data_IF_096972160841
#
_entry.id   IF_096972160841
#
_cell.length_a   1.000
_cell.length_b   1.000
_cell.length_c   1.000
_cell.angle_alpha   90.00
_cell.angle_beta   90.00
_cell.angle_gamma   90.00
#
_symmetry.space_group_name_H-M   'P 1'
#
loop_
_entity.id
_entity.type
_entity.pdbx_description
1 polymer ?
#
# COMPACT_ATOMS: atom_id res chain seq x y z
N UNK A 1 -64.66 83.61 -23.58
CA UNK A 1 -65.26 82.84 -23.28
C UNK A 1 -64.43 81.07 -22.60
N UNK A 2 -62.90 80.94 -23.54
CA UNK A 2 -62.01 79.87 -23.16
C UNK A 2 -61.71 79.54 -21.47
N UNK A 3 -62.11 80.76 -20.73
CA UNK A 3 -61.31 80.73 -19.74
C UNK A 3 -61.83 79.92 -18.46
N UNK A 4 -63.45 79.66 -18.76
CA UNK A 4 -64.17 78.93 -18.32
C UNK A 4 -64.22 77.72 -18.83
N UNK A 5 -64.31 77.35 -19.87
CA UNK A 5 -64.18 75.75 -19.93
C UNK A 5 -63.00 75.21 -20.08
N UNK A 6 -61.64 75.64 -19.69
CA UNK A 6 -60.79 75.26 -19.24
C UNK A 6 -60.41 74.69 -17.76
N UNK A 7 -61.66 75.73 -16.34
CA UNK A 7 -61.73 75.82 -15.16
C UNK A 7 -62.69 74.40 -15.14
N UNK A 8 -63.64 74.10 -15.93
CA UNK A 8 -64.34 73.05 -15.99
C UNK A 8 -63.37 71.44 -16.23
N UNK A 9 -62.70 71.87 -17.24
CA UNK A 9 -61.96 70.31 -17.84
C UNK A 9 -60.99 69.84 -16.61
N UNK A 10 -60.08 70.75 -16.02
CA UNK A 10 -58.93 70.73 -14.99
C UNK A 10 -59.66 69.79 -13.56
N UNK A 11 -61.18 70.57 -13.58
CA UNK A 11 -62.03 69.46 -12.74
C UNK A 11 -62.43 68.77 -12.76
N UNK A 12 -62.79 68.30 -14.10
CA UNK A 12 -63.01 66.84 -14.40
C UNK A 12 -62.02 65.69 -14.68
N UNK A 13 -60.83 65.88 -14.87
CA UNK A 13 -59.53 65.18 -14.38
C UNK A 13 -59.35 64.56 -12.94
N UNK A 14 -59.58 65.67 -12.26
CA UNK A 14 -58.88 65.09 -10.36
C UNK A 14 -60.38 64.22 -10.06
N UNK A 15 -61.75 64.04 -10.91
CA UNK A 15 -62.40 63.39 -10.03
C UNK A 15 -62.29 61.72 -10.60
N UNK A 16 -61.15 61.24 -11.88
CA UNK A 16 -61.23 59.81 -11.92
C UNK A 16 -60.24 59.41 -10.97
N UNK A 17 -59.86 59.79 -10.38
CA UNK A 17 -58.72 59.03 -9.30
C UNK A 17 -59.38 58.68 -8.02
N UNK A 18 -60.84 58.35 -7.75
CA UNK A 18 -61.27 57.88 -6.70
C UNK A 18 -61.67 56.32 -7.16
N UNK A 19 -61.23 55.66 -7.46
CA UNK A 19 -61.41 53.98 -7.31
C UNK A 19 -61.14 53.58 -5.49
N UNK A 20 -62.00 53.19 -5.24
CA UNK A 20 -61.82 52.80 -3.59
C UNK A 20 -61.65 51.09 -3.85
N UNK A 21 -61.09 50.69 -3.40
CA UNK A 21 -61.16 49.69 -2.68
C UNK A 21 -60.13 48.88 -1.05
N UNK A 22 -60.59 47.95 -0.66
CA UNK A 22 -60.10 48.80 1.24
C UNK A 22 -59.19 48.19 1.09
N UNK A 23 -57.76 48.83 1.63
CA UNK A 23 -56.99 48.87 2.49
C UNK A 23 -57.36 48.37 4.23
N UNK A 24 -57.05 47.38 4.55
CA UNK A 24 -56.99 47.30 5.79
C UNK A 24 -55.43 47.80 6.07
N UNK A 25 -55.81 48.84 7.27
CA UNK A 25 -54.45 49.07 7.74
C UNK A 25 -53.51 48.41 8.40
N UNK A 26 -52.31 48.87 8.64
CA UNK A 26 -51.47 48.25 10.25
C UNK A 26 -50.12 47.37 9.56
N UNK A 27 -48.79 47.94 9.78
CA UNK A 27 -47.65 47.53 10.36
C UNK A 27 -46.93 46.38 8.96
N UNK A 28 -46.13 47.18 8.34
CA UNK A 28 -45.32 46.56 7.80
C UNK A 28 -44.35 45.71 8.36
N UNK A 29 -44.47 44.50 8.00
CA UNK A 29 -43.91 43.07 8.51
C UNK A 29 -44.51 41.87 8.70
N UNK A 30 -45.74 41.63 8.56
CA UNK A 30 -46.05 40.31 8.41
C UNK A 30 -46.10 39.86 7.25
N UNK A 31 -45.86 39.97 5.82
CA UNK A 31 -45.79 39.23 4.69
C UNK A 31 -44.44 38.56 4.95
N UNK A 32 -43.28 39.18 5.34
CA UNK A 32 -42.29 38.55 5.43
C UNK A 32 -41.82 37.69 6.15
N UNK A 33 -42.67 37.59 7.72
CA UNK A 33 -42.61 36.11 8.30
C UNK A 33 -43.47 34.70 7.64
N UNK A 34 -44.26 35.47 6.87
CA UNK A 34 -45.39 34.38 5.85
C UNK A 34 -44.65 33.89 5.26
N UNK A 35 -44.23 34.64 4.51
CA UNK A 35 -43.54 34.27 3.03
C UNK A 35 -42.21 33.40 3.45
N UNK A 36 -40.96 33.60 4.86
CA UNK A 36 -40.04 32.63 5.27
C UNK A 36 -40.96 31.59 5.95
N UNK A 37 -42.05 31.65 6.51
CA UNK A 37 -42.71 29.99 7.00
C UNK A 37 -43.39 29.13 5.21
N UNK A 38 -43.55 29.97 4.68
CA UNK A 38 -44.17 29.17 3.10
C UNK A 38 -42.72 28.45 2.35
N UNK A 39 -41.64 29.53 2.36
CA UNK A 39 -40.32 29.37 1.45
C UNK A 39 -39.79 27.94 2.48
N UNK A 40 -39.80 28.05 4.17
CA UNK A 40 -39.25 26.70 4.98
C UNK A 40 -40.19 25.64 4.82
N UNK A 41 -41.76 25.79 4.61
CA UNK A 41 -42.59 24.68 4.47
C UNK A 41 -42.26 23.88 2.89
N UNK A 42 -42.29 25.05 1.99
CA UNK A 42 -41.54 24.38 0.48
C UNK A 42 -40.30 23.36 0.61
N UNK A 43 -39.11 24.23 1.30
CA UNK A 43 -37.87 23.22 1.40
C UNK A 43 -37.99 21.79 1.93
N UNK A 44 -39.44 22.02 3.05
CA UNK A 44 -39.53 20.96 3.96
C UNK A 44 -40.35 20.00 3.18
N UNK A 45 -40.89 20.34 2.04
CA UNK A 45 -41.96 19.54 1.53
C UNK A 45 -41.17 17.99 0.50
N UNK A 46 -41.70 17.15 0.46
CA UNK A 46 -41.41 16.20 -0.46
C UNK A 46 -40.81 16.60 -1.60
N UNK A 47 -41.41 17.81 -2.52
CA UNK A 47 -40.82 18.40 -3.45
C UNK A 47 -39.96 19.04 -3.48
N UNK A 48 -39.54 20.01 -2.08
CA UNK A 48 -38.21 20.57 -1.84
C UNK A 48 -37.39 19.96 -1.67
N UNK A 49 -37.47 18.45 -0.78
CA UNK A 49 -36.37 17.45 -0.40
C UNK A 49 -36.00 16.84 -1.49
N UNK A 50 -36.64 16.91 -2.56
CA UNK A 50 -36.50 15.98 -3.85
C UNK A 50 -35.42 16.88 -4.83
N UNK A 51 -35.84 18.27 -5.12
CA UNK A 51 -35.28 19.35 -5.62
C UNK A 51 -33.80 19.59 -5.15
N UNK A 52 -34.10 19.44 -4.21
CA UNK A 52 -32.72 19.31 -3.12
C UNK A 52 -31.76 18.07 -3.84
N UNK A 53 -32.05 16.77 -3.59
CA UNK A 53 -31.55 15.87 -3.36
C UNK A 53 -31.16 15.56 -5.42
N UNK A 54 -31.74 16.19 -6.13
CA UNK A 54 -31.93 16.49 -7.60
C UNK A 54 -30.37 17.38 -7.94
N UNK A 55 -30.41 18.38 -6.97
CA UNK A 55 -29.20 19.38 -6.87
C UNK A 55 -28.23 19.04 -6.45
N UNK A 56 -27.98 18.20 -5.42
CA UNK A 56 -26.65 17.46 -4.94
C UNK A 56 -26.51 16.55 -5.44
N UNK A 57 -27.56 16.13 -6.55
CA UNK A 57 -26.70 14.81 -7.94
C UNK A 57 -26.22 15.56 -8.73
N UNK A 58 -26.11 16.70 -8.87
CA UNK A 58 -24.97 17.78 -10.10
C UNK A 58 -23.73 18.06 -9.45
N UNK A 59 -22.75 17.63 -10.67
CA UNK A 59 -21.08 17.30 -10.44
C UNK A 59 -20.99 18.71 -10.18
N UNK A 60 -21.54 20.24 -10.45
CA UNK A 60 -20.76 21.18 -10.07
C UNK A 60 -20.97 21.48 -8.98
N UNK A 61 -22.45 21.69 -8.32
CA UNK A 61 -22.97 21.66 -7.33
C UNK A 61 -22.45 21.07 -6.05
N UNK A 62 -22.22 19.32 -6.36
CA UNK A 62 -21.12 18.97 -5.21
C UNK A 62 -19.46 19.62 -5.18
N UNK A 63 -18.83 19.54 -6.12
CA UNK A 63 -17.85 20.69 -5.93
C UNK A 63 -17.81 21.92 -5.48
N UNK A 64 -19.00 22.79 -5.73
CA UNK A 64 -18.50 23.60 -4.92
C UNK A 64 -18.95 23.70 -3.33
N UNK A 65 -19.86 22.67 -3.12
CA UNK A 65 -19.89 22.63 -1.41
C UNK A 65 -18.50 21.54 -0.92
N UNK A 66 -17.61 20.81 -1.97
CA UNK A 66 -16.63 20.07 -1.37
C UNK A 66 -15.26 20.83 -0.95
N UNK A 67 -15.39 21.88 -1.61
CA UNK A 67 -14.30 23.46 -1.88
C UNK A 67 -13.74 23.70 -0.18
N UNK A 68 -14.07 23.72 0.65
CA UNK A 68 -13.42 24.12 2.21
C UNK A 68 -14.49 23.83 3.19
N UNK A 69 -14.55 22.93 4.40
CA UNK A 69 -14.61 22.32 5.42
C UNK A 69 -13.66 22.20 5.85
N UNK A 70 -13.11 22.57 7.46
CA UNK A 70 -12.07 22.22 8.67
C UNK A 70 -12.87 21.24 9.22
N UNK A 71 -14.24 20.88 9.20
CA UNK A 71 -15.37 20.15 9.66
C UNK A 71 -15.04 18.81 9.00
N UNK A 72 -15.17 18.92 7.68
CA UNK A 72 -14.86 17.75 6.79
C UNK A 72 -13.75 16.81 7.28
N UNK A 73 -12.40 18.04 7.23
CA UNK A 73 -11.39 17.52 7.50
C UNK A 73 -11.01 16.44 8.80
N UNK A 74 -11.91 17.18 9.87
CA UNK A 74 -11.99 16.58 11.00
C UNK A 74 -12.69 15.26 10.92
N UNK A 75 -13.78 15.36 10.40
CA UNK A 75 -15.01 14.17 10.12
C UNK A 75 -13.96 13.52 9.91
N UNK A 76 -13.55 13.39 8.22
CA UNK A 76 -12.23 12.76 7.83
C UNK A 76 -11.38 11.59 8.72
N UNK A 77 -10.54 13.11 9.27
CA UNK A 77 -10.01 12.44 10.52
C UNK A 77 -10.17 11.53 11.60
N UNK A 78 -11.62 11.92 11.65
CA UNK A 78 -12.02 11.22 13.12
C UNK A 78 -12.42 9.92 12.79
N UNK A 79 -12.97 9.54 11.10
CA UNK A 79 -13.86 8.69 10.55
C UNK A 79 -12.17 7.84 10.37
N UNK A 80 -10.69 8.12 10.25
CA UNK A 80 -9.95 6.91 9.80
C UNK A 80 -9.35 6.74 11.27
N UNK A 81 -9.20 7.36 12.40
CA UNK A 81 -9.27 6.89 13.80
C UNK A 81 -10.44 6.30 14.49
N UNK A 82 -11.58 6.20 14.28
CA UNK A 82 -12.68 5.58 14.67
C UNK A 82 -12.90 4.20 14.55
N UNK A 83 -13.48 3.25 15.81
CA UNK A 83 -13.42 1.50 15.20
C UNK A 83 -14.76 1.48 14.62
N UNK A 84 -15.64 2.09 14.57
CA UNK A 84 -16.82 1.89 13.68
C UNK A 84 -16.86 1.77 12.23
N UNK A 85 -15.95 2.66 11.89
CA UNK A 85 -15.72 3.25 10.48
C UNK A 85 -14.08 2.49 10.46
N UNK A 86 -13.28 2.21 10.87
CA UNK A 86 -12.21 0.94 10.68
C UNK A 86 -12.38 0.00 9.61
N UNK A 87 -14.08 -0.97 9.88
CA UNK A 87 -13.90 -1.88 8.89
C UNK A 87 -14.28 -1.92 7.60
N UNK A 88 -15.17 -0.42 7.28
CA UNK A 88 -15.29 0.71 6.41
C UNK A 88 -13.98 0.81 5.28
N UNK A 89 -13.45 1.27 6.34
CA UNK A 89 -11.72 1.45 5.83
C UNK A 89 -11.01 0.88 5.28
N UNK A 90 -11.17 -0.67 5.82
CA UNK A 90 -10.63 -1.85 5.97
C UNK A 90 -11.10 -2.67 4.44
N UNK A 91 -12.13 -2.68 4.18
CA UNK A 91 -12.96 -2.76 2.73
C UNK A 91 -12.85 -2.20 1.31
N UNK A 92 -12.80 -0.92 2.03
CA UNK A 92 -12.53 0.19 0.78
C UNK A 92 -11.55 0.10 0.16
N UNK A 93 -10.05 -0.11 1.70
CA UNK A 93 -8.70 -0.09 1.13
C UNK A 93 -8.24 -1.45 0.77
N UNK A 94 -8.67 -2.68 0.90
CA UNK A 94 -8.78 -3.70 0.44
C UNK A 94 -9.32 -3.70 -1.33
N UNK A 95 -10.11 -2.92 -1.56
CA UNK A 95 -10.02 -2.29 -3.22
C UNK A 95 -8.94 -2.64 -4.26
N UNK A 96 -8.96 -3.44 -5.30
CA UNK A 96 -7.38 -3.04 -6.22
C UNK A 96 -7.63 -1.97 -6.66
N UNK A 97 -8.20 -0.94 -6.87
CA UNK A 97 -8.03 0.31 -7.68
C UNK A 97 -7.50 0.87 -6.18
N UNK A 98 -8.36 1.56 -5.36
CA UNK A 98 -8.04 2.05 -4.17
C UNK A 98 -6.52 1.58 -3.26
N UNK A 99 -6.28 0.37 -3.21
CA UNK A 99 -4.82 0.06 -2.59
C UNK A 99 -3.97 0.42 -3.82
N UNK A 100 -3.99 0.51 -5.17
CA UNK A 100 -3.21 1.02 -6.50
C UNK A 100 -3.03 2.40 -6.15
N UNK A 101 -4.15 3.29 -6.06
CA UNK A 101 -3.75 4.78 -6.13
C UNK A 101 -3.46 5.04 -5.09
N UNK A 102 -3.73 4.10 -3.61
CA UNK A 102 -3.10 5.10 -2.50
C UNK A 102 -1.48 4.51 -2.51
N UNK A 103 -0.94 3.21 -2.59
CA UNK A 103 0.17 2.27 -3.07
C UNK A 103 0.90 3.13 -3.65
N UNK A 104 0.57 4.07 -4.79
CA UNK A 104 1.15 5.25 -6.01
C UNK A 104 1.27 6.65 -5.21
N UNK A 105 0.05 6.95 -4.91
CA UNK A 105 0.62 8.20 -3.80
C UNK A 105 1.04 8.15 -2.43
N UNK A 106 1.72 7.04 -2.22
CA UNK A 106 2.54 6.97 -0.92
C UNK A 106 3.87 6.51 -1.35
N UNK A 107 4.02 5.73 -2.70
CA UNK A 107 4.98 5.42 -2.90
C UNK A 107 6.33 5.77 -2.66
N UNK A 108 6.67 7.10 -2.16
CA UNK A 108 8.26 7.50 -2.36
C UNK A 108 8.36 7.46 -0.91
N UNK A 109 6.96 7.75 0.24
CA UNK A 109 7.17 7.74 1.62
C UNK A 109 7.86 6.09 1.92
N UNK A 110 6.93 5.17 0.93
CA UNK A 110 7.13 4.49 1.53
C UNK A 110 8.23 3.52 0.67
N UNK A 111 9.35 4.01 -0.06
CA UNK A 111 10.59 3.73 -0.35
C UNK A 111 11.31 4.43 0.81
N UNK A 112 11.01 5.65 1.22
CA UNK A 112 11.89 5.98 2.10
C UNK A 112 11.79 5.68 3.61
N UNK A 113 10.17 5.45 4.07
CA UNK A 113 10.52 4.34 5.23
C UNK A 113 10.87 3.22 5.27
N UNK A 114 11.22 3.00 4.21
CA UNK A 114 11.82 1.28 3.79
C UNK A 114 13.25 1.52 4.27
N UNK A 115 13.99 2.24 3.45
CA UNK A 115 15.28 2.73 3.57
C UNK A 115 15.72 3.55 4.95
N UNK A 116 14.99 3.74 5.69
CA UNK A 116 15.04 4.47 7.09
C UNK A 116 15.51 3.19 7.91
N UNK A 117 14.12 2.47 8.01
CA UNK A 117 13.93 1.05 8.72
C UNK A 117 15.12 0.09 7.94
N UNK A 118 15.69 -0.41 7.21
CA UNK A 118 17.03 -0.95 6.99
C UNK A 118 18.20 -0.48 7.64
N UNK A 119 18.00 1.23 8.03
CA UNK A 119 19.05 1.12 8.72
C UNK A 119 19.18 1.26 10.03
N UNK A 120 17.62 0.45 10.36
CA UNK A 120 17.30 0.34 12.18
C UNK A 120 17.60 -0.87 12.37
N UNK A 121 18.62 -0.96 13.74
CA UNK A 121 19.56 -2.32 14.20
C UNK A 121 18.33 -3.07 14.75
N UNK A 122 16.27 -3.01 15.13
CA UNK A 122 15.95 -4.28 15.36
C UNK A 122 15.33 -4.49 13.60
N UNK A 123 15.04 -3.42 12.92
CA UNK A 123 15.00 -4.15 11.41
C UNK A 123 15.83 -4.98 11.67
N UNK A 124 17.19 -4.25 11.18
CA UNK A 124 18.43 -5.36 10.82
C UNK A 124 18.43 -6.20 11.55
N UNK A 125 18.08 -6.44 12.96
CA UNK A 125 17.77 -8.06 13.49
C UNK A 125 16.54 -8.98 13.39
N UNK A 126 15.53 -8.99 12.76
CA UNK A 126 14.46 -8.97 11.65
C UNK A 126 15.05 -9.66 10.16
N UNK A 127 15.61 -8.86 10.11
CA UNK A 127 16.17 -9.44 8.32
C UNK A 127 17.51 -10.37 8.95
N UNK A 128 18.30 -10.38 9.96
CA UNK A 128 19.48 -11.38 9.66
C UNK A 128 18.87 -12.78 10.40
N UNK A 129 17.42 -12.43 11.34
CA UNK A 129 16.63 -13.49 11.41
C UNK A 129 16.12 -14.80 10.12
N UNK A 130 15.94 -13.68 9.29
CA UNK A 130 15.06 -14.24 7.96
C UNK A 130 16.43 -14.77 6.94
N UNK A 131 17.50 -14.34 7.37
CA UNK A 131 18.41 -14.96 6.28
C UNK A 131 19.17 -16.19 7.29
N UNK A 132 19.05 -16.82 8.78
CA UNK A 132 18.93 -17.58 9.49
C UNK A 132 17.91 -19.16 8.91
N UNK A 133 16.39 -18.42 7.95
CA UNK A 133 16.29 -19.72 7.41
C UNK A 133 16.44 -20.64 6.79
N UNK A 134 16.13 -21.88 7.33
CA UNK A 134 16.67 -22.82 5.99
C UNK A 134 16.72 -22.82 4.72
N UNK A 135 15.52 -22.36 4.27
CA UNK A 135 15.46 -21.95 2.83
C UNK A 135 16.06 -21.20 2.05
N UNK A 136 16.58 -20.09 3.01
CA UNK A 136 17.93 -19.36 2.46
C UNK A 136 18.80 -19.77 2.17
N UNK A 137 19.19 -20.15 3.82
CA UNK A 137 20.05 -21.57 3.80
C UNK A 137 20.82 -22.23 2.67
N UNK A 138 19.94 -22.96 2.34
CA UNK A 138 20.23 -24.03 1.36
C UNK A 138 20.75 -23.28 -0.16
N UNK A 139 19.54 -21.93 -0.56
CA UNK A 139 20.32 -21.32 -1.76
C UNK A 139 21.78 -20.77 -1.36
N UNK A 140 21.95 -20.34 -0.41
CA UNK A 140 23.56 -20.07 -0.01
C UNK A 140 24.26 -21.13 -0.43
N UNK A 141 24.10 -22.41 -0.13
CA UNK A 141 25.06 -23.22 0.17
C UNK A 141 25.01 -23.96 -0.96
N UNK A 142 24.03 -23.86 -2.27
CA UNK A 142 24.06 -24.06 -3.54
C UNK A 142 24.97 -23.38 -4.35
N UNK A 143 24.72 -21.92 -3.78
CA UNK A 143 25.85 -20.53 -4.82
C UNK A 143 26.88 -21.19 -3.86
N UNK A 144 27.41 -21.27 -2.79
CA UNK A 144 28.96 -21.65 -2.28
C UNK A 144 29.44 -22.87 -3.16
N UNK A 145 28.68 -24.43 -3.53
CA UNK A 145 28.88 -25.45 -4.49
C UNK A 145 28.95 -24.97 -5.96
N UNK A 146 28.18 -23.70 -6.33
CA UNK A 146 28.22 -23.24 -7.93
C UNK A 146 29.86 -23.38 -7.70
N UNK A 147 30.07 -23.31 -9.80
CA UNK A 147 31.58 -23.83 -9.97
C UNK A 147 32.72 -22.43 -10.01
N UNK A 148 31.92 -21.06 -9.89
CA UNK A 148 32.63 -20.19 -10.11
C UNK A 148 33.47 -19.61 -8.15
N UNK A 149 32.40 -20.15 -7.30
CA UNK A 149 32.48 -20.48 -5.64
C UNK A 149 34.02 -21.51 -5.64
N UNK A 150 33.58 -22.71 -6.46
CA UNK A 150 34.67 -23.38 -5.98
C UNK A 150 35.78 -23.02 -6.91
N UNK A 151 36.22 -22.48 -7.71
CA UNK A 151 37.37 -21.85 -8.57
C UNK A 151 38.23 -21.01 -7.55
N UNK A 152 37.32 -20.00 -7.23
CA UNK A 152 37.86 -19.37 -5.89
C UNK A 152 38.31 -20.13 -4.62
N UNK A 153 37.51 -20.89 -4.37
CA UNK A 153 37.63 -21.75 -3.20
C UNK A 153 39.46 -22.85 -3.50
N UNK A 154 39.59 -22.97 -4.63
CA UNK A 154 40.90 -23.77 -5.31
C UNK A 154 41.81 -22.80 -5.14
N UNK A 155 41.86 -21.58 -5.67
CA UNK A 155 42.43 -20.75 -5.21
C UNK A 155 42.90 -20.45 -4.25
N UNK A 156 42.36 -19.98 -3.24
CA UNK A 156 42.38 -19.89 -1.72
C UNK A 156 43.12 -20.97 -0.93
N UNK A 157 42.52 -22.51 -1.56
CA UNK A 157 43.43 -23.64 -1.31
C UNK A 157 44.85 -23.86 -1.29
N UNK A 158 45.42 -23.08 -2.99
CA UNK A 158 46.50 -23.14 -3.70
C UNK A 158 46.94 -21.95 -2.47
N UNK A 159 46.95 -21.16 -2.30
CA UNK A 159 47.39 -20.15 -1.95
C UNK A 159 47.72 -20.51 0.05
N UNK A 160 47.03 -21.08 0.25
CA UNK A 160 46.60 -22.00 1.88
C UNK A 160 47.75 -22.48 1.59
N UNK A 161 48.33 -23.40 1.14
CA UNK A 161 49.14 -24.16 0.91
C UNK A 161 50.64 -24.19 0.45
N UNK A 162 50.56 -22.53 -0.18
CA UNK A 162 51.90 -22.00 -0.57
C UNK A 162 52.33 -21.50 1.07
N UNK A 163 51.80 -20.73 1.93
CA UNK A 163 52.02 -20.53 3.18
C UNK A 163 53.25 -21.60 4.11
N UNK A 164 54.02 -20.86 4.51
CA UNK A 164 55.42 -21.95 5.02
C UNK A 164 55.02 -22.79 6.54
N UNK A 165 53.91 -21.96 7.01
CA UNK A 165 53.89 -22.77 8.07
C UNK A 165 52.24 -23.95 8.56
N UNK A 166 51.76 -23.70 6.79
CA UNK A 166 51.06 -24.96 6.55
C UNK A 166 51.63 -26.00 5.57
N UNK A 167 52.59 -25.47 5.00
CA UNK A 167 53.62 -26.58 4.39
C UNK A 167 54.61 -27.25 5.66
N UNK A 168 54.85 -26.51 6.46
CA UNK A 168 55.54 -27.56 7.82
C UNK A 168 54.32 -28.34 8.41
N UNK A 169 53.48 -28.15 8.78
CA UNK A 169 52.10 -28.91 9.00
C UNK A 169 52.27 -30.06 8.00
N UNK A 170 52.13 -29.96 7.05
CA UNK A 170 51.91 -30.70 6.15
C UNK A 170 52.83 -31.73 6.01
N UNK A 171 53.84 -31.35 5.88
CA UNK A 171 55.28 -32.33 5.91
C UNK A 171 55.60 -33.31 7.61
N UNK A 172 55.28 -32.36 8.22
CA UNK A 172 54.70 -32.88 10.28
C UNK A 172 53.73 -33.90 9.94
N UNK A 173 52.78 -33.91 9.15
CA UNK A 173 51.95 -35.01 9.27
C UNK A 173 52.21 -35.89 8.49
N UNK A 174 53.01 -36.06 7.32
CA UNK A 174 53.07 -37.08 5.92
C UNK A 174 54.33 -37.56 7.38
N UNK A 175 55.33 -37.28 7.72
CA UNK A 175 56.21 -37.89 8.50
C UNK A 175 55.48 -38.41 10.10
N UNK A 176 54.73 -38.08 10.46
CA UNK A 176 54.05 -38.64 11.60
C UNK A 176 53.27 -39.86 10.87
N UNK A 177 52.57 -39.70 9.93
CA UNK A 177 51.58 -40.86 9.08
C UNK A 177 52.59 -41.53 8.18
N UNK A 178 53.52 -41.46 7.63
CA UNK A 178 54.74 -42.52 7.45
C UNK A 178 55.32 -43.46 8.48
N UNK A 179 55.24 -42.74 9.63
CA UNK A 179 55.91 -43.59 10.55
C UNK A 179 54.81 -44.21 11.22
N UNK A 180 53.47 -44.50 11.18
CA UNK A 180 52.38 -45.14 11.88
C UNK A 180 52.13 -46.57 10.33
N UNK A 181 52.46 -45.84 8.94
CA UNK A 181 52.49 -47.00 7.93
C UNK A 181 53.80 -47.94 7.39
N UNK A 182 54.58 -47.47 8.42
CA UNK A 182 55.89 -48.18 8.21
C UNK A 182 55.78 -49.57 9.45
N UNK A 183 55.25 -50.17 9.60
CA UNK A 183 54.80 -51.37 10.50
C UNK A 183 53.69 -52.04 9.89
N UNK A 184 54.30 -53.00 8.95
CA UNK A 184 53.31 -53.50 8.21
C UNK A 184 53.38 -54.21 6.88
N UNK A 185 54.28 -54.70 6.60
CA UNK A 185 54.99 -55.12 4.95
C UNK A 185 56.06 -55.75 4.70
N UNK A 186 56.75 -56.93 5.61
CA UNK A 186 57.60 -57.67 5.09
C UNK A 186 57.17 -58.75 5.82
N UNK A 187 56.74 -60.14 4.70
CA UNK A 187 56.93 -61.44 4.80
C UNK A 187 55.93 -62.05 3.93
N UNK A 188 55.86 -62.87 2.77
CA UNK A 188 55.08 -63.60 2.05
C UNK A 188 55.39 -63.80 0.84
N UNK A 189 56.46 -64.54 0.44
CA UNK A 189 56.54 -65.22 -0.52
C UNK A 189 56.13 -66.90 -0.53
N UNK A 190 54.86 -66.95 -1.23
CA UNK A 190 54.55 -68.69 -1.22
C UNK A 190 53.57 -68.81 -1.57
N UNK A 191 53.34 -69.45 -3.06
CA UNK A 191 52.31 -70.65 -3.41
C UNK A 191 51.14 -70.35 -4.05
N UNK A 192 51.51 -71.16 -5.34
CA UNK A 192 50.51 -71.26 -6.31
C UNK A 192 48.82 -71.43 -5.99
N UNK A 193 47.86 -71.58 -6.73
CA UNK A 193 46.31 -71.76 -6.73
C UNK A 193 45.33 -71.12 -7.39
N UNK A 194 45.24 -72.03 -9.22
CA UNK A 194 44.55 -71.45 -10.09
C UNK A 194 42.74 -71.72 -9.87
N UNK A 195 42.18 -70.85 -10.69
CA UNK A 195 40.74 -71.41 -11.14
C UNK A 195 40.19 -70.05 -10.54
N UNK A 196 39.31 -69.48 -11.71
CA UNK A 196 39.12 -70.06 -13.21
C UNK A 196 37.40 -69.83 -12.76
N UNK A 197 37.33 -68.93 -13.78
CA UNK A 197 35.56 -69.03 -14.10
C UNK A 197 34.30 -68.12 -13.96
N UNK A 198 33.78 -67.33 -14.86
CA UNK A 198 32.70 -67.21 -15.32
C UNK A 198 32.08 -66.00 -14.18
N UNK A 199 31.70 -64.69 -14.78
CA UNK A 199 30.70 -64.79 -15.99
C UNK A 199 29.16 -64.37 -15.35
N UNK A 200 28.03 -63.97 -15.42
CA UNK A 200 26.66 -63.53 -14.77
C UNK A 200 26.22 -61.78 -14.72
N UNK A 201 25.77 -61.16 -15.82
CA UNK A 201 25.07 -60.00 -16.29
C UNK A 201 23.73 -60.85 -15.83
N UNK A 202 23.30 -59.57 -14.81
CA UNK A 202 21.95 -59.33 -14.41
C UNK A 202 21.87 -58.25 -13.73
N UNK A 203 21.04 -56.81 -14.16
CA UNK A 203 19.70 -57.22 -15.28
C UNK A 203 18.92 -56.82 -14.52
N UNK A 204 18.08 -55.22 -14.91
CA UNK A 204 16.59 -54.68 -14.38
C UNK A 204 16.70 -54.17 -13.36
N UNK A 205 16.18 -53.11 -12.20
CA UNK A 205 15.24 -52.05 -13.29
C UNK A 205 13.75 -51.57 -12.63
N UNK A 206 13.80 -50.69 -12.41
CA UNK A 206 12.31 -50.21 -12.51
C UNK A 206 12.09 -49.37 -10.92
N UNK A 207 11.72 -47.99 -11.30
CA UNK A 207 11.13 -47.14 -10.03
C UNK A 207 11.42 -45.78 -10.53
#
# INVERSE_FOLDING_TARGET
MYRKYFLFVLILIFSLTSCSSPSPEAGTTPDYQKTKEMVLDLIRTSEGKKALKDLMSDPEFKQAIIVSNQELEETISKSLTNQHTKKEWEKLLSKPKVADNLAKATEKQQKELVKILLKDPEYQKLLLDIMKDPAFSKQVIQLLKSQEFRKETMKVMEEAIQIPSFQEKLKKLFQQGGQKGGEGGGGGAGGAGGGGGGGGATGGGGG
#
